data_IF_269195862036
#
_entry.id   IF_269195862036
#
_cell.length_a   1.000
_cell.length_b   1.000
_cell.length_c   1.000
_cell.angle_alpha   90.00
_cell.angle_beta   90.00
_cell.angle_gamma   90.00
#
_symmetry.space_group_name_H-M   'P 1'
#
loop_
_entity.id
_entity.type
_entity.pdbx_description
1 polymer ?
#
# COMPACT_ATOMS: atom_id res chain seq x y z
N UNK A 1 -12.18 8.03 -4.90
CA UNK A 1 -11.86 6.84 -5.37
C UNK A 1 -12.91 6.00 -5.41
N UNK A 2 -14.88 6.30 -5.04
CA UNK A 2 -16.10 5.32 -5.02
C UNK A 2 -16.69 6.37 -5.38
N UNK A 3 -17.52 6.07 -6.55
CA UNK A 3 -18.30 6.87 -7.64
C UNK A 3 -19.49 6.86 -7.35
N UNK A 4 -19.98 5.53 -6.97
CA UNK A 4 -21.85 5.40 -6.69
C UNK A 4 -21.91 4.42 -5.38
N UNK A 5 -22.61 4.47 -4.41
CA UNK A 5 -23.25 4.03 -3.91
C UNK A 5 -24.31 3.21 -4.68
N UNK A 6 -24.65 1.45 -4.44
CA UNK A 6 -25.66 1.06 -5.09
C UNK A 6 -26.84 0.90 -4.57
N UNK A 7 -27.88 1.53 -5.04
CA UNK A 7 -29.07 1.38 -4.02
C UNK A 7 -29.43 0.23 -3.54
N UNK A 8 -29.19 -1.16 -3.94
CA UNK A 8 -29.36 -2.21 -3.34
C UNK A 8 -28.27 -2.71 -2.27
N UNK A 9 -27.10 -2.69 -2.97
CA UNK A 9 -26.34 -3.24 -1.80
C UNK A 9 -26.25 -2.35 -0.39
N UNK A 10 -26.56 -0.90 -0.55
CA UNK A 10 -26.69 0.24 0.17
C UNK A 10 -27.72 0.03 1.14
N UNK A 11 -29.24 -0.48 0.78
CA UNK A 11 -30.14 -0.63 1.45
C UNK A 11 -29.67 -1.96 2.13
N UNK A 12 -29.38 -2.92 1.68
CA UNK A 12 -28.92 -3.67 2.40
C UNK A 12 -28.29 -4.22 3.41
N UNK A 13 -27.17 -3.07 3.23
CA UNK A 13 -25.81 -2.76 4.50
C UNK A 13 -26.83 -2.05 5.36
N UNK A 14 -27.58 -1.15 5.23
CA UNK A 14 -28.23 -0.06 6.08
C UNK A 14 -29.50 -1.39 7.09
N UNK A 15 -29.66 -1.97 6.04
CA UNK A 15 -30.51 -3.08 6.89
C UNK A 15 -30.50 -4.37 7.64
N UNK A 16 -29.10 -4.56 7.52
CA UNK A 16 -28.15 -5.48 8.14
C UNK A 16 -27.94 -6.72 7.45
N UNK A 17 -28.16 -6.85 6.23
CA UNK A 17 -28.45 -7.67 5.76
C UNK A 17 -26.85 -8.27 5.01
N UNK A 18 -26.65 -7.10 4.74
CA UNK A 18 -25.02 -7.55 4.02
C UNK A 18 -23.72 -6.19 5.11
N UNK A 19 -23.04 -6.79 4.80
CA UNK A 19 -21.53 -5.54 5.53
C UNK A 19 -22.26 -4.33 4.59
N UNK A 20 -21.15 -3.78 5.01
CA UNK A 20 -21.11 -1.96 4.77
C UNK A 20 -20.24 -1.69 3.23
N UNK A 21 -18.91 -2.95 3.19
CA UNK A 21 -17.99 -2.43 2.07
C UNK A 21 -19.16 -3.18 1.22
N UNK A 22 -19.92 -3.64 1.08
CA UNK A 22 -20.85 -4.17 -0.24
C UNK A 22 -21.48 -3.03 -0.42
N UNK A 23 -22.01 -1.96 0.00
CA UNK A 23 -22.36 -0.87 -0.86
C UNK A 23 -21.36 -0.23 -1.80
N UNK A 24 -19.78 -0.43 -1.69
CA UNK A 24 -18.89 0.19 -2.41
C UNK A 24 -19.02 -0.16 -3.91
N UNK A 25 -19.15 0.25 -4.99
CA UNK A 25 -19.00 -0.09 -6.21
C UNK A 25 -17.53 1.16 -6.66
N UNK A 26 -16.66 0.23 -7.39
CA UNK A 26 -15.20 1.36 -8.36
C UNK A 26 -16.08 1.65 -9.87
N UNK A 27 -15.28 2.52 -9.77
CA UNK A 27 -15.82 2.64 -11.43
C UNK A 27 -14.09 2.70 -12.31
N UNK A 28 -14.16 1.48 -12.66
CA UNK A 28 -13.08 0.73 -13.52
C UNK A 28 -12.67 1.92 -15.26
N UNK A 29 -13.74 2.80 -15.58
CA UNK A 29 -13.91 3.49 -16.64
C UNK A 29 -12.57 4.69 -16.73
N UNK A 30 -12.05 5.28 -15.49
CA UNK A 30 -11.08 5.95 -14.79
C UNK A 30 -9.35 5.16 -15.02
N UNK A 31 -8.54 5.72 -16.10
CA UNK A 31 -7.52 5.59 -16.34
C UNK A 31 -6.62 6.00 -15.00
N UNK A 32 -7.19 6.64 -14.37
CA UNK A 32 -6.13 7.95 -13.41
C UNK A 32 -6.61 8.05 -12.16
N UNK A 33 -5.96 7.91 -10.65
CA UNK A 33 -6.51 7.64 -9.57
C UNK A 33 -5.85 9.33 -8.75
N UNK A 34 -7.07 9.53 -8.51
CA UNK A 34 -7.26 10.78 -7.73
C UNK A 34 -6.59 11.48 -6.24
N UNK A 35 -5.12 11.92 -6.51
CA UNK A 35 -4.72 12.50 -5.33
C UNK A 35 -4.98 13.64 -5.12
N UNK A 36 -5.26 13.85 -4.03
CA UNK A 36 -5.75 15.02 -3.25
C UNK A 36 -4.48 15.92 -2.33
N UNK A 37 -4.24 17.33 -1.99
CA UNK A 37 -3.45 17.98 -1.87
C UNK A 37 -3.91 18.64 -1.06
N UNK A 38 -3.84 18.75 0.59
CA UNK A 38 -4.57 19.73 1.52
C UNK A 38 -3.30 20.78 2.27
N UNK A 39 -3.35 21.70 2.13
CA UNK A 39 -2.02 22.06 3.24
C UNK A 39 -2.51 22.20 4.40
N UNK A 40 -1.73 21.66 5.24
CA UNK A 40 -2.09 21.58 6.48
C UNK A 40 -2.28 23.19 7.27
N UNK A 41 -1.66 24.50 6.70
CA UNK A 41 -1.81 25.54 7.60
C UNK A 41 -2.17 26.32 6.55
N UNK A 42 -3.36 26.96 5.91
CA UNK A 42 -3.89 27.50 4.77
C UNK A 42 -3.93 28.95 4.40
N UNK A 43 -3.45 29.71 6.27
CA UNK A 43 -3.02 30.87 6.06
C UNK A 43 -1.87 31.39 5.89
N UNK A 44 -0.62 30.36 6.14
CA UNK A 44 0.48 30.42 5.81
C UNK A 44 1.19 30.13 4.16
N UNK A 45 0.51 29.37 3.56
CA UNK A 45 1.24 29.39 2.52
C UNK A 45 0.74 30.90 1.71
N UNK A 46 1.57 30.40 0.27
CA UNK A 46 2.12 31.21 -0.23
C UNK A 46 0.77 30.71 -1.76
N UNK A 47 0.34 29.79 -1.75
CA UNK A 47 -1.01 28.95 -2.21
C UNK A 47 -2.11 29.15 -2.47
N UNK A 48 -2.23 30.57 -2.44
CA UNK A 48 -3.86 30.75 -1.66
C UNK A 48 -4.73 31.09 -2.71
N UNK A 49 -3.86 30.83 -4.22
CA UNK A 49 -5.30 30.67 -5.28
C UNK A 49 -4.97 29.48 -5.65
N UNK A 50 -4.77 28.19 -5.28
CA UNK A 50 -4.94 26.82 -5.92
C UNK A 50 -6.58 26.76 -5.17
N UNK A 51 -7.69 26.18 -6.09
CA UNK A 51 -8.52 25.44 -5.63
C UNK A 51 -8.14 24.05 -5.41
N UNK A 52 -8.06 23.57 -3.98
CA UNK A 52 -7.43 22.03 -2.81
C UNK A 52 -8.58 21.13 -3.35
N UNK A 53 -9.80 21.86 -3.98
CA UNK A 53 -10.95 20.52 -4.14
C UNK A 53 -10.60 19.84 -5.22
N UNK A 54 -9.71 20.46 -6.57
CA UNK A 54 -8.94 19.79 -7.69
C UNK A 54 -8.12 19.20 -7.19
N UNK A 55 -8.25 17.57 -7.47
CA UNK A 55 -6.90 16.44 -6.88
C UNK A 55 -5.97 16.80 -8.41
N UNK A 56 -4.62 16.02 -8.20
CA UNK A 56 -4.21 15.82 -9.06
C UNK A 56 -4.65 14.40 -9.67
N UNK A 57 -4.65 14.27 -10.92
CA UNK A 57 -4.96 12.50 -11.48
C UNK A 57 -3.46 11.89 -11.44
N UNK A 58 -3.46 11.06 -10.80
CA UNK A 58 -2.08 9.89 -10.90
C UNK A 58 -2.31 9.07 -12.32
N UNK A 59 -1.48 9.11 -13.51
CA UNK A 59 -1.43 8.67 -14.93
C UNK A 59 -1.58 6.75 -14.16
N UNK A 60 -2.43 6.12 -13.18
CA UNK A 60 -2.27 5.02 -12.91
C UNK A 60 -3.84 4.58 -12.46
N UNK A 61 -4.30 3.50 -12.89
CA UNK A 61 -5.36 2.97 -11.84
C UNK A 61 -5.09 2.54 -11.08
N UNK A 62 -4.75 2.23 -9.69
CA UNK A 62 -4.00 1.82 -8.15
C UNK A 62 -4.80 1.97 -7.27
N UNK A 63 -5.31 0.95 -6.60
CA UNK A 63 -5.84 0.82 -4.94
C UNK A 63 -4.79 1.55 -4.45
N UNK A 64 -4.16 2.40 -4.05
CA UNK A 64 -3.36 2.54 -2.52
C UNK A 64 -3.84 2.12 -1.28
N UNK A 65 -2.81 1.10 -0.98
CA UNK A 65 -3.59 0.53 0.03
C UNK A 65 -3.39 1.33 1.29
N UNK A 66 -1.62 0.94 2.01
CA UNK A 66 -0.77 1.68 2.41
C UNK A 66 0.08 2.32 2.70
N UNK A 67 0.15 3.70 2.83
CA UNK A 67 1.34 4.51 2.63
C UNK A 67 2.68 4.21 3.49
N UNK A 68 4.05 3.85 2.98
CA UNK A 68 4.99 3.96 3.60
C UNK A 68 5.43 5.34 4.36
N UNK A 69 5.71 6.45 3.54
CA UNK A 69 6.39 7.86 3.99
C UNK A 69 5.73 8.60 2.77
N UNK A 70 5.62 9.98 2.97
CA UNK A 70 5.61 11.05 2.24
C UNK A 70 6.43 12.05 2.50
N UNK A 71 7.32 13.09 1.82
CA UNK A 71 8.06 14.15 1.78
C UNK A 71 8.33 14.75 0.65
N UNK A 72 8.42 16.10 0.93
CA UNK A 72 9.07 17.28 -0.45
C UNK A 72 10.38 17.35 -0.29
N UNK A 73 10.76 17.27 -1.67
CA UNK A 73 12.21 17.99 -1.54
C UNK A 73 11.88 19.50 -2.63
N UNK A 74 12.49 20.97 -2.04
CA UNK A 74 12.50 21.39 -2.94
C UNK A 74 14.12 21.56 -3.94
N UNK A 75 13.29 21.84 -5.31
CA UNK A 75 14.62 21.69 -6.51
C UNK A 75 15.22 23.49 -6.17
N UNK A 76 16.52 23.45 -7.05
CA UNK A 76 17.23 24.39 -6.82
C UNK A 76 16.62 25.83 -7.91
N UNK A 77 15.56 25.28 -8.60
CA UNK A 77 14.66 25.87 -9.83
C UNK A 77 13.76 26.73 -8.90
N UNK A 78 13.18 25.95 -7.91
CA UNK A 78 11.97 26.77 -7.64
C UNK A 78 10.77 25.50 -7.46
N UNK A 79 11.34 24.27 -8.31
CA UNK A 79 10.08 23.39 -8.29
C UNK A 79 10.04 22.10 -7.05
N UNK A 80 8.95 22.30 -6.17
CA UNK A 80 8.92 21.64 -5.15
C UNK A 80 7.96 20.18 -5.71
N UNK A 81 8.87 19.17 -5.05
CA UNK A 81 8.57 17.59 -5.62
C UNK A 81 8.13 17.08 -4.37
N UNK A 82 6.76 16.77 -4.73
CA UNK A 82 6.29 15.65 -3.56
C UNK A 82 6.48 14.43 -3.75
N UNK A 83 7.02 13.53 -3.17
CA UNK A 83 6.96 11.67 -3.43
C UNK A 83 6.44 10.98 -2.24
N UNK A 84 5.92 10.17 -2.73
CA UNK A 84 4.58 9.22 -1.54
C UNK A 84 5.28 7.61 -2.14
N UNK A 85 5.72 7.16 -0.80
CA UNK A 85 5.76 5.63 -1.11
C UNK A 85 5.33 5.08 -0.33
N UNK A 86 4.26 3.92 -1.06
CA UNK A 86 3.14 3.71 -1.12
C UNK A 86 2.97 1.74 -1.13
N UNK A 87 2.31 1.01 -0.92
CA UNK A 87 1.84 -0.43 -1.26
C UNK A 87 0.52 -0.19 -2.20
N UNK A 88 0.87 -0.63 -3.36
CA UNK A 88 -0.82 -0.32 -4.37
C UNK A 88 -1.34 -1.68 -4.72
N UNK A 89 -2.46 -2.11 -5.11
CA UNK A 89 -2.87 -2.91 -6.15
C UNK A 89 -3.79 -2.88 -6.99
N UNK A 90 -3.93 -3.81 -7.64
CA UNK A 90 -5.20 -3.68 -9.14
C UNK A 90 -6.91 -3.68 -7.81
N UNK A 91 -7.84 -3.48 -8.13
CA UNK A 91 -8.98 -3.87 -8.14
C UNK A 91 -9.36 -4.78 -8.01
N UNK A 92 -8.56 -6.00 -9.10
CA UNK A 92 -9.04 -7.02 -9.13
C UNK A 92 -8.40 -7.85 -7.74
N UNK A 93 -7.24 -7.82 -7.17
CA UNK A 93 -6.88 -8.32 -5.73
C UNK A 93 -7.42 -7.67 -4.97
N UNK A 94 -8.08 -6.58 -4.79
CA UNK A 94 -8.80 -5.89 -3.39
C UNK A 94 -10.20 -5.81 -3.94
N UNK A 95 -10.93 -6.86 -3.88
CA UNK A 95 -12.10 -7.38 -4.10
C UNK A 95 -12.73 -6.76 -3.10
N UNK A 96 -14.34 -5.73 -2.69
CA UNK A 96 -14.73 -5.99 -1.91
C UNK A 96 -16.02 -6.75 -0.91
N UNK A 97 -15.97 -8.11 -2.28
CA UNK A 97 -16.69 -9.16 -2.00
C UNK A 97 -15.99 -10.24 -1.45
N UNK A 98 -15.09 -10.47 -1.40
CA UNK A 98 -14.06 -11.23 -1.01
C UNK A 98 -13.20 -10.64 -0.30
N UNK A 99 -12.97 -10.13 0.77
CA UNK A 99 -11.55 -9.41 1.45
C UNK A 99 -11.26 -10.14 2.22
N UNK A 100 -9.87 -10.17 2.08
CA UNK A 100 -8.46 -10.72 1.85
C UNK A 100 -9.37 -12.40 2.42
N UNK A 101 -10.07 -13.23 1.24
CA UNK A 101 -10.63 -13.84 1.04
C UNK A 101 -12.06 -14.36 1.84
N UNK A 102 -12.60 -13.34 3.22
CA UNK A 102 -13.65 -13.82 3.37
C UNK A 102 -15.11 -13.56 2.83
N UNK A 103 -15.30 -14.58 2.62
CA UNK A 103 -16.88 -14.63 2.41
C UNK A 103 -18.28 -14.48 3.27
N UNK A 104 -18.89 -12.92 3.14
CA UNK A 104 -19.90 -13.31 4.23
C UNK A 104 -20.93 -13.76 3.96
N UNK A 105 -21.25 -14.09 2.98
CA UNK A 105 -22.59 -14.82 2.90
C UNK A 105 -22.83 -16.43 3.44
N UNK A 106 -21.42 -16.98 3.33
CA UNK A 106 -21.25 -18.40 3.54
C UNK A 106 -20.65 -18.50 4.75
N UNK A 107 -19.74 -17.58 5.53
CA UNK A 107 -19.24 -16.90 6.82
C UNK A 107 -17.53 -17.89 6.45
N UNK A 108 -17.14 -17.94 5.10
CA UNK A 108 -15.81 -18.69 4.74
C UNK A 108 -14.83 -17.81 5.08
N UNK A 109 -13.78 -18.55 5.34
CA UNK A 109 -12.22 -17.42 4.94
C UNK A 109 -11.64 -18.42 3.80
N UNK A 110 -11.34 -18.05 2.73
CA UNK A 110 -10.35 -18.79 2.06
C UNK A 110 -9.75 -17.93 1.82
N UNK A 111 -8.52 -17.64 2.18
CA UNK A 111 -6.89 -16.54 1.71
C UNK A 111 -6.44 -16.77 0.77
N UNK A 112 -6.51 -18.41 -0.11
CA UNK A 112 -6.30 -18.72 -1.64
C UNK A 112 -6.18 -17.93 -3.02
N UNK A 113 -8.06 -17.30 -2.95
CA UNK A 113 -7.87 -16.47 -3.83
C UNK A 113 -7.61 -15.16 -3.67
N UNK A 114 -6.91 -14.76 -2.44
CA UNK A 114 -5.86 -13.58 -2.99
C UNK A 114 -4.71 -13.28 -3.94
N UNK A 115 -4.17 -15.28 -4.39
CA UNK A 115 -2.84 -15.67 -5.04
C UNK A 115 -3.59 -15.52 -6.91
N UNK A 116 -4.22 -14.68 -6.94
CA UNK A 116 -4.40 -14.09 -8.31
C UNK A 116 -3.30 -14.59 -9.20
N UNK A 117 -3.76 -15.10 -10.42
CA UNK A 117 -2.97 -15.42 -11.72
C UNK A 117 -2.09 -14.31 -12.31
N UNK A 118 -1.60 -13.80 -12.88
CA UNK A 118 -0.82 -12.00 -13.51
C UNK A 118 0.04 -11.96 -13.46
N UNK A 119 0.72 -10.31 -14.01
CA UNK A 119 1.61 -9.65 -13.58
C UNK A 119 1.40 -9.59 -12.39
N UNK A 120 2.64 -8.87 -11.34
CA UNK A 120 2.76 -8.58 -10.20
C UNK A 120 2.32 -7.22 -9.64
N UNK A 121 1.92 -6.33 -10.89
CA UNK A 121 1.61 -4.94 -10.91
C UNK A 121 -0.36 -5.81 -10.47
N UNK A 122 -0.35 -6.56 -10.46
CA UNK A 122 -1.84 -7.08 -10.14
C UNK A 122 -1.67 -7.23 -8.68
N UNK A 123 -0.90 -7.95 -7.76
CA UNK A 123 -0.59 -8.09 -6.37
C UNK A 123 -0.20 -6.69 -5.63
N UNK A 124 -0.45 -6.74 -4.39
CA UNK A 124 0.29 -5.74 -3.77
C UNK A 124 1.74 -5.49 -3.50
N UNK A 125 1.92 -4.23 -4.12
CA UNK A 125 3.57 -3.71 -4.65
C UNK A 125 3.99 -2.26 -4.06
N UNK A 126 5.22 -2.10 -3.87
CA UNK A 126 5.63 -1.07 -3.51
C UNK A 126 5.69 -0.29 -5.10
N UNK A 127 5.46 0.80 -4.64
CA UNK A 127 5.05 2.18 -5.92
C UNK A 127 6.28 3.40 -4.73
N UNK A 128 6.47 3.88 -6.12
CA UNK A 128 6.49 5.43 -5.65
C UNK A 128 5.90 6.52 -6.82
N UNK A 129 5.15 7.42 -6.22
CA UNK A 129 4.63 8.79 -6.52
C UNK A 129 5.77 9.84 -6.30
N UNK A 130 5.72 10.35 -7.69
CA UNK A 130 6.28 11.74 -7.59
C UNK A 130 5.54 12.88 -8.54
N UNK A 131 5.03 13.64 -7.52
CA UNK A 131 4.19 14.95 -8.27
C UNK A 131 5.21 16.56 -7.95
N UNK A 132 5.08 17.01 -8.78
CA UNK A 132 5.88 17.87 -9.42
C UNK A 132 5.20 19.67 -9.44
N UNK A 133 5.59 19.78 -8.22
CA UNK A 133 4.90 21.73 -8.09
C UNK A 133 5.68 23.20 -8.62
N UNK A 134 5.34 23.91 -9.31
CA UNK A 134 5.26 25.14 -9.65
C UNK A 134 5.11 25.78 -8.37
N UNK A 135 5.88 27.19 -8.40
CA UNK A 135 5.44 28.07 -6.99
C UNK A 135 4.28 28.25 -6.91
N UNK A 136 3.33 27.76 -8.06
CA UNK A 136 2.36 28.51 -7.52
C UNK A 136 1.16 26.84 -7.09
N UNK A 137 1.78 26.29 -7.22
CA UNK A 137 1.23 25.05 -6.40
C UNK A 137 0.86 24.04 -7.81
N UNK A 138 0.34 24.58 -8.49
CA UNK A 138 -0.18 23.94 -10.06
C UNK A 138 1.18 22.61 -10.40
N UNK A 139 0.90 21.21 -10.94
CA UNK A 139 0.89 20.23 -11.09
C UNK A 139 1.41 20.36 -12.33
N UNK A 140 3.02 20.24 -12.37
CA UNK A 140 3.54 19.90 -13.57
C UNK A 140 3.63 18.47 -14.43
N UNK A 141 4.00 17.30 -13.25
CA UNK A 141 4.10 16.36 -13.97
C UNK A 141 3.76 15.35 -12.70
N UNK A 142 3.07 14.56 -13.08
CA UNK A 142 2.81 13.39 -11.81
C UNK A 142 3.25 12.16 -12.75
N UNK A 143 4.14 11.39 -12.00
CA UNK A 143 4.13 10.00 -12.32
C UNK A 143 3.99 8.88 -11.17
N UNK A 144 3.84 7.62 -11.81
CA UNK A 144 3.95 6.46 -10.70
C UNK A 144 4.91 5.51 -11.25
N UNK A 145 6.00 4.69 -10.76
CA UNK A 145 6.83 4.18 -10.37
C UNK A 145 6.76 2.94 -9.55
N UNK A 146 6.94 1.24 -10.36
CA UNK A 146 7.11 0.39 -9.38
C UNK A 146 8.79 0.34 -8.78
N UNK A 147 8.63 -0.39 -7.61
CA UNK A 147 9.84 -0.60 -7.62
C UNK A 147 10.90 -1.31 -8.04
N UNK A 148 12.00 -1.15 -8.26
CA UNK A 148 12.80 -2.35 -9.79
C UNK A 148 13.15 -3.16 -8.91
N UNK A 149 13.79 -2.91 -8.03
CA UNK A 149 14.67 -3.97 -6.78
C UNK A 149 13.63 -5.08 -6.24
N UNK A 150 12.40 -4.68 -6.58
CA UNK A 150 11.33 -5.91 -5.44
C UNK A 150 10.07 -6.00 -6.41
N UNK A 151 10.19 -7.32 -7.01
CA UNK A 151 8.77 -7.53 -8.19
C UNK A 151 8.18 -8.17 -7.01
N UNK A 152 8.37 -9.08 -5.54
CA UNK A 152 7.35 -9.79 -4.85
C UNK A 152 6.07 -9.15 -4.59
N UNK A 153 4.78 -9.70 -3.92
CA UNK A 153 3.82 -9.37 -3.59
C UNK A 153 4.20 -8.48 -2.33
N UNK A 154 3.89 -7.34 -2.22
CA UNK A 154 4.70 -6.51 -1.00
C UNK A 154 3.58 -5.49 -0.14
N UNK A 155 3.23 -5.65 0.96
CA UNK A 155 2.48 -4.64 1.42
C UNK A 155 2.77 -4.26 3.47
N UNK A 156 2.33 -3.65 4.20
CA UNK A 156 2.83 -3.20 5.07
C UNK A 156 4.01 -2.38 5.35
N UNK A 157 4.23 -1.72 4.13
CA UNK A 157 5.66 -0.63 4.57
C UNK A 157 5.93 -0.24 5.74
N UNK A 158 7.08 -0.10 6.21
CA UNK A 158 7.35 0.50 7.48
C UNK A 158 8.80 0.95 7.24
N UNK A 159 9.34 2.36 7.93
CA UNK A 159 9.98 3.00 7.73
C UNK A 159 10.83 3.49 9.43
N UNK A 160 11.84 3.93 9.52
CA UNK A 160 11.68 4.42 10.79
C UNK A 160 11.33 5.56 11.01
N UNK A 161 10.58 5.71 12.45
CA UNK A 161 9.70 6.95 12.49
C UNK A 161 10.06 7.93 12.52
N UNK A 162 11.37 8.04 12.99
CA UNK A 162 12.18 9.44 13.31
C UNK A 162 12.44 10.17 11.64
N UNK A 163 11.81 9.55 10.67
CA UNK A 163 11.95 10.00 9.29
C UNK A 163 11.01 10.62 8.81
N UNK A 164 9.32 10.17 9.39
CA UNK A 164 8.07 10.38 9.12
C UNK A 164 8.19 11.88 8.54
N UNK A 165 7.91 12.28 7.00
CA UNK A 165 7.49 13.29 6.73
C UNK A 165 8.79 13.42 5.93
N UNK A 166 9.73 12.78 5.97
CA UNK A 166 11.25 13.25 5.68
C UNK A 166 11.88 12.33 4.63
N UNK A 167 12.64 12.78 3.94
CA UNK A 167 13.75 12.13 3.00
C UNK A 167 14.27 10.51 4.02
N UNK A 168 13.75 9.60 3.18
CA UNK A 168 14.17 8.54 3.85
C UNK A 168 15.30 7.68 2.78
N UNK A 169 16.12 6.71 3.57
CA UNK A 169 16.95 5.80 2.77
C UNK A 169 16.32 3.91 2.66
N UNK A 170 15.76 3.92 3.78
CA UNK A 170 15.20 2.64 4.24
C UNK A 170 13.93 2.28 4.22
N UNK A 171 13.29 1.39 3.57
CA UNK A 171 12.02 0.22 3.88
C UNK A 171 11.82 -0.70 4.25
N UNK A 172 10.78 -0.80 5.10
CA UNK A 172 10.94 -2.07 5.51
C UNK A 172 9.15 -2.64 4.96
N UNK A 173 9.50 -4.20 4.35
CA UNK A 173 7.80 -4.29 4.16
C UNK A 173 7.29 -5.94 4.67
N UNK A 174 6.38 -6.14 4.73
CA UNK A 174 5.69 -7.85 4.51
C UNK A 174 6.23 -8.39 3.27
N UNK A 175 6.35 -9.11 2.80
CA UNK A 175 6.25 -10.33 1.45
C UNK A 175 6.51 -11.68 1.75
N UNK A 176 6.73 -12.47 0.76
CA UNK A 176 6.82 -13.29 0.57
C UNK A 176 7.99 -13.67 -0.62
N UNK A 177 8.40 -15.03 -0.49
CA UNK A 177 9.42 -15.35 -1.81
C UNK A 177 8.90 -16.05 -2.98
N UNK A 178 7.72 -16.24 -2.84
CA UNK A 178 6.98 -16.79 -4.22
C UNK A 178 7.27 -18.32 -4.16
N UNK A 179 8.07 -19.22 -2.75
CA UNK A 179 8.37 -20.43 -2.97
C UNK A 179 7.43 -21.55 -2.14
N UNK A 180 6.21 -21.23 -1.96
CA UNK A 180 5.29 -21.84 -1.95
C UNK A 180 4.06 -21.93 -3.03
N UNK A 181 4.28 -22.97 -3.46
CA UNK A 181 3.02 -23.52 -4.86
C UNK A 181 2.00 -23.25 -4.60
N UNK A 182 1.04 -23.73 -3.33
CA UNK A 182 -0.28 -23.30 -3.52
C UNK A 182 -0.34 -21.86 -3.00
N UNK A 183 0.53 -21.19 -2.81
CA UNK A 183 -0.05 -19.87 -1.99
C UNK A 183 1.40 -18.67 -2.59
N UNK A 184 1.62 -18.64 -3.38
CA UNK A 184 3.11 -17.83 -4.03
C UNK A 184 3.09 -16.53 -3.29
N UNK A 185 2.16 -16.03 -3.38
CA UNK A 185 1.96 -14.21 -3.63
C UNK A 185 1.05 -13.94 -2.23
N UNK A 186 0.47 -14.63 -1.45
CA UNK A 186 -0.48 -14.20 0.18
C UNK A 186 -0.76 -15.49 0.65
N UNK A 187 -0.55 -15.55 2.00
CA UNK A 187 -0.18 -14.73 3.01
C UNK A 187 1.59 -14.40 2.85
N UNK A 188 1.79 -13.75 3.98
CA UNK A 188 3.31 -13.12 3.32
C UNK A 188 4.32 -14.15 4.52
N UNK A 189 5.22 -14.54 4.83
CA UNK A 189 6.29 -15.18 5.04
C UNK A 189 7.27 -14.34 5.20
N UNK A 190 7.92 -12.91 4.95
CA UNK A 190 9.21 -12.56 4.69
C UNK A 190 8.99 -11.61 4.57
N UNK A 191 10.41 -11.19 5.42
CA UNK A 191 10.49 -9.25 6.07
C UNK A 191 11.45 -9.01 4.54
N UNK A 192 10.94 -7.71 3.85
CA UNK A 192 12.15 -7.42 2.71
C UNK A 192 12.39 -5.96 3.09
N UNK A 193 13.90 -5.71 3.66
CA UNK A 193 14.79 -4.19 3.32
C UNK A 193 15.12 -3.78 2.33
N UNK A 194 14.58 -2.68 1.54
CA UNK A 194 15.17 -2.06 0.46
C UNK A 194 15.97 -0.83 0.85
N UNK A 195 16.81 -1.06 -0.27
CA UNK A 195 17.39 0.04 0.38
C UNK A 195 17.27 0.79 -0.90
N UNK A 196 16.37 2.16 -0.78
CA UNK A 196 16.02 3.04 -2.00
C UNK A 196 17.16 4.31 -2.60
N UNK A 197 18.37 3.86 -2.13
CA UNK A 197 19.53 4.75 -2.65
C UNK A 197 20.12 3.87 -3.33
N UNK A 198 20.51 2.68 -2.93
CA UNK A 198 21.93 2.12 -3.48
C UNK A 198 21.23 0.66 -4.23
N UNK A 199 19.77 0.56 -4.46
CA UNK A 199 19.12 -0.35 -4.96
C UNK A 199 19.18 -1.87 -4.06
N UNK A 200 19.39 -1.75 -3.38
CA UNK A 200 19.91 -3.57 -2.24
C UNK A 200 18.98 -3.67 -2.03
N UNK A 201 18.48 -5.11 -1.54
CA UNK A 201 17.67 -5.92 -0.94
C UNK A 201 18.41 -7.13 -0.12
N UNK A 202 17.54 -6.79 1.03
CA UNK A 202 17.85 -8.30 2.12
C UNK A 202 16.63 -8.38 2.61
N UNK A 203 16.66 -9.96 3.24
CA UNK A 203 15.12 -10.77 3.03
C UNK A 203 15.45 -11.51 4.67
N UNK A 204 14.49 -11.34 5.57
CA UNK A 204 14.25 -12.42 6.35
C UNK A 204 13.15 -13.36 6.46
N UNK A 205 12.69 -14.63 6.31
CA UNK A 205 11.66 -15.56 6.11
C UNK A 205 11.36 -16.46 7.44
N UNK A 206 10.58 -16.62 7.61
CA UNK A 206 9.87 -17.88 8.62
C UNK A 206 10.05 -19.46 8.00
N UNK A 207 9.88 -20.21 8.51
CA UNK A 207 10.07 -21.74 8.28
C UNK A 207 8.88 -22.33 7.39
N UNK A 208 8.64 -23.42 6.87
CA UNK A 208 7.57 -23.93 6.57
C UNK A 208 6.57 -23.56 7.51
N UNK A 209 4.94 -23.83 7.11
CA UNK A 209 3.41 -23.45 7.76
C UNK A 209 3.60 -22.29 8.30
N UNK A 210 4.42 -21.30 8.81
CA UNK A 210 4.32 -20.06 9.56
C UNK A 210 4.37 -18.48 8.48
N UNK A 211 3.64 -17.99 8.59
CA UNK A 211 2.99 -16.81 8.04
C UNK A 211 4.15 -14.98 9.40
N UNK A 212 3.60 -14.10 8.52
CA UNK A 212 4.06 -12.78 9.47
C UNK A 212 2.58 -11.53 8.64
N UNK A 213 2.56 -11.09 10.02
CA UNK A 213 1.77 -10.02 10.08
C UNK A 213 2.71 -8.69 9.58
N UNK A 214 2.35 -7.20 9.86
CA UNK A 214 2.66 -6.05 9.75
C UNK A 214 4.21 -5.97 10.49
N UNK A 215 4.98 -5.60 9.93
CA UNK A 215 6.72 -5.42 10.86
C UNK A 215 6.61 -3.93 11.01
N UNK A 216 7.40 -4.07 12.60
CA UNK A 216 7.30 -2.69 13.05
C UNK A 216 8.89 -2.14 13.31
N UNK A 217 9.10 -1.28 13.10
CA UNK A 217 10.39 -0.54 13.54
C UNK A 217 10.76 0.09 14.96
N UNK A 218 11.87 -0.14 15.52
CA UNK A 218 11.97 0.20 17.11
C UNK A 218 13.44 0.72 17.33
N UNK A 219 13.40 1.79 17.00
CA UNK A 219 15.00 2.58 16.84
C UNK A 219 15.66 2.08 18.29
N UNK A 220 17.23 2.08 18.12
CA UNK A 220 18.23 1.98 19.18
C UNK A 220 18.90 3.03 18.97
N UNK A 221 19.74 3.65 17.50
CA UNK A 221 20.21 4.62 17.67
C UNK A 221 20.22 5.53 16.69
N UNK A 222 21.51 6.39 15.99
CA UNK A 222 21.51 7.63 15.31
C UNK A 222 21.01 7.30 13.51
N UNK A 223 21.56 6.02 13.21
CA UNK A 223 21.73 5.66 12.12
C UNK A 223 19.98 5.58 11.56
N UNK A 224 19.81 5.40 10.42
CA UNK A 224 18.27 5.09 9.77
C UNK A 224 17.66 4.09 10.27
N UNK A 225 18.60 2.72 10.07
CA UNK A 225 18.38 1.45 10.39
C UNK A 225 19.09 1.29 11.36
N UNK A 226 19.38 1.89 12.75
CA UNK A 226 20.07 0.77 13.49
C UNK A 226 18.61 0.46 14.51
N UNK A 227 18.16 -0.21 14.45
CA UNK A 227 17.57 -0.96 15.14
C UNK A 227 16.91 -1.91 15.47
N UNK A 228 15.33 -2.44 15.94
CA UNK A 228 15.24 -3.82 15.68
C UNK A 228 13.99 -3.59 14.53
N UNK A 229 13.37 -4.86 14.09
CA UNK A 229 11.74 -5.10 13.87
C UNK A 229 11.79 -6.33 14.38
N UNK A 230 10.17 -5.67 14.95
CA UNK A 230 9.28 -7.05 15.69
C UNK A 230 8.56 -6.95 14.22
N UNK A 231 8.38 -8.48 14.43
CA UNK A 231 6.59 -9.62 13.47
C UNK A 231 6.26 -10.24 14.37
N UNK A 232 5.32 -10.13 14.28
CA UNK A 232 4.78 -11.12 14.67
C UNK A 232 4.01 -12.20 13.59
N UNK A 233 4.34 -13.24 14.32
CA UNK A 233 4.51 -15.11 13.56
C UNK A 233 3.07 -15.54 13.91
N UNK A 234 2.84 -15.98 12.91
CA UNK A 234 1.64 -16.70 12.88
C UNK A 234 2.33 -18.14 12.73
N UNK A 235 1.79 -19.33 13.33
CA UNK A 235 2.07 -20.72 13.02
C UNK A 235 1.14 -21.52 13.14
N UNK A 236 0.74 -22.32 11.67
CA UNK A 236 -0.12 -23.53 11.65
C UNK A 236 0.16 -24.73 12.21
N UNK A 237 0.10 -25.20 13.33
CA UNK A 237 0.00 -26.66 13.81
C UNK A 237 -1.24 -27.24 13.55
N UNK A 238 -1.09 -28.33 12.87
CA UNK A 238 -2.18 -29.33 12.99
C UNK A 238 -2.09 -30.10 13.99
N UNK A 239 -3.01 -30.49 14.97
CA UNK A 239 -2.69 -31.43 16.13
C UNK A 239 -3.65 -32.41 14.93
N UNK A 240 -2.74 -33.53 14.81
CA UNK A 240 -3.25 -35.11 14.30
C UNK A 240 -4.56 -35.28 15.24
N UNK A 241 -5.66 -35.24 14.90
CA UNK A 241 -7.11 -35.80 15.49
C UNK A 241 -6.41 -37.04 15.31
N UNK A 242 -6.40 -38.02 16.34
CA UNK A 242 -6.25 -39.11 16.59
C UNK A 242 -7.23 -39.82 15.78
N UNK A 243 -6.52 -40.99 14.82
CA UNK A 243 -7.65 -41.50 14.21
C UNK A 243 -8.41 -42.35 14.64
#
# INVERSE_FOLDING_TARGET
MIKRIILSGSMEAVCGISPMISALKLNPSKSTSPIYLLPRFPHKSKAKERDWRVPIEAPSQLWLIHVGNAFEINHTNGILEIQIIASACSYQWFNFKKLFGYDWQNHKLDPSVMNIKGGNELLPHIIQVSIKLDSEYNCQECNVKSMQNWKKSSDFPIINPSFSGKKNRYLYAATTLGSRKTLPSFPFDTVVKLDLVNDSVQTWSVGSRRFIGEPIFVPKGHDEDDGYLLVVEVSLYFTPSLL
#
